data_IF_246882755496
#
_entry.id   IF_246882755496
#
_cell.length_a   1.000
_cell.length_b   1.000
_cell.length_c   1.000
_cell.angle_alpha   90.00
_cell.angle_beta   90.00
_cell.angle_gamma   90.00
#
_symmetry.space_group_name_H-M   'P 1'
#
loop_
_entity.id
_entity.type
_entity.pdbx_description
1 polymer ?
#
# COMPACT_ATOMS: atom_id res chain seq x y z
N UNK A 1 27.22 -2.23 26.80
CA UNK A 1 26.40 -3.42 26.92
C UNK A 1 24.89 -3.01 26.40
N UNK A 2 24.18 -2.80 25.78
CA UNK A 2 22.73 -2.49 26.17
C UNK A 2 21.88 -3.78 25.37
N UNK A 3 21.10 -4.45 26.13
CA UNK A 3 19.98 -5.71 25.82
C UNK A 3 19.35 -5.09 24.22
N UNK A 4 19.43 -5.43 23.43
CA UNK A 4 18.61 -6.07 22.30
C UNK A 4 17.38 -6.26 22.56
N UNK A 5 16.08 -5.62 23.41
CA UNK A 5 15.30 -6.22 23.96
C UNK A 5 14.37 -6.41 22.70
N UNK A 6 14.62 -6.94 21.94
CA UNK A 6 13.58 -7.00 21.03
C UNK A 6 12.46 -8.72 20.89
N UNK A 7 11.29 -8.73 21.33
CA UNK A 7 10.78 -9.99 21.48
C UNK A 7 10.62 -10.53 20.20
N UNK A 8 11.43 -11.81 20.00
CA UNK A 8 11.64 -12.58 19.10
C UNK A 8 10.21 -13.34 18.53
N UNK A 9 9.49 -12.75 17.82
CA UNK A 9 8.36 -13.52 17.19
C UNK A 9 8.59 -13.90 16.93
N UNK A 10 8.56 -15.26 16.36
CA UNK A 10 8.51 -16.53 15.77
C UNK A 10 7.19 -15.85 14.77
N UNK A 11 7.53 -15.42 13.80
CA UNK A 11 6.07 -15.05 12.63
C UNK A 11 6.42 -15.51 10.89
N UNK A 12 5.83 -16.74 10.67
CA UNK A 12 6.16 -16.83 8.96
C UNK A 12 6.01 -15.82 7.91
N UNK A 13 7.43 -15.99 7.41
CA UNK A 13 8.01 -15.08 6.22
C UNK A 13 7.98 -13.50 6.99
N UNK A 14 7.81 -12.85 8.07
CA UNK A 14 8.12 -11.65 8.49
C UNK A 14 9.80 -11.13 8.49
N UNK A 15 9.92 -10.52 7.66
CA UNK A 15 11.57 -9.87 8.13
C UNK A 15 11.38 -8.36 8.65
N UNK A 16 11.17 -8.91 10.11
CA UNK A 16 10.94 -8.24 11.28
C UNK A 16 11.79 -6.82 11.36
N UNK A 17 11.30 -5.64 11.77
CA UNK A 17 12.20 -4.55 11.99
C UNK A 17 13.11 -4.68 13.53
N UNK A 18 13.94 -4.36 13.47
CA UNK A 18 14.46 -4.61 14.93
C UNK A 18 13.95 -3.91 16.07
N UNK A 19 13.33 -2.92 15.79
CA UNK A 19 12.92 -1.88 16.72
C UNK A 19 11.57 -1.99 16.46
N UNK A 20 10.67 -3.26 16.17
CA UNK A 20 9.32 -3.40 15.62
C UNK A 20 8.84 -3.95 17.07
N UNK A 21 7.68 -3.48 18.28
CA UNK A 21 7.07 -3.64 19.46
C UNK A 21 7.84 -3.19 20.48
N UNK A 22 9.10 -2.13 20.32
CA UNK A 22 9.28 -1.32 21.45
C UNK A 22 8.94 0.12 21.40
N UNK A 23 9.49 0.54 22.41
CA UNK A 23 9.31 2.36 22.87
C UNK A 23 9.03 2.94 21.23
N UNK A 24 10.04 2.38 19.93
CA UNK A 24 9.77 2.93 18.67
C UNK A 24 9.09 2.54 17.88
N UNK A 25 8.44 1.65 17.85
CA UNK A 25 7.56 1.15 17.36
C UNK A 25 6.72 1.80 16.39
N UNK A 26 6.32 3.25 17.03
CA UNK A 26 5.23 4.15 16.14
C UNK A 26 6.66 5.01 15.17
N UNK A 27 7.79 4.53 15.37
CA UNK A 27 8.54 5.74 14.38
C UNK A 27 8.79 4.09 13.41
N UNK A 28 8.53 2.76 13.16
CA UNK A 28 8.37 1.77 12.46
C UNK A 28 7.30 1.42 11.01
N UNK A 29 7.47 1.23 10.29
CA UNK A 29 6.91 1.05 8.98
C UNK A 29 7.45 -0.84 8.45
N UNK A 30 5.76 -1.04 8.62
CA UNK A 30 5.49 -2.42 8.28
C UNK A 30 5.25 -2.81 6.49
N UNK A 31 6.30 -3.26 5.11
CA UNK A 31 5.70 -3.13 4.01
C UNK A 31 5.14 -4.47 3.99
N UNK A 32 3.72 -4.45 3.40
CA UNK A 32 3.19 -5.88 3.15
C UNK A 32 3.10 -5.37 1.85
N UNK A 33 3.72 -6.65 1.11
CA UNK A 33 4.18 -6.89 -0.58
C UNK A 33 3.01 -7.87 -1.03
N UNK A 34 2.99 -7.44 -2.26
CA UNK A 34 2.04 -8.68 -3.04
C UNK A 34 2.69 -9.60 -3.94
N UNK A 35 3.21 -10.97 -2.89
CA UNK A 35 3.81 -12.04 -3.60
C UNK A 35 5.12 -11.38 -3.20
N UNK A 36 6.30 -12.75 -3.53
CA UNK A 36 7.70 -12.80 -3.11
C UNK A 36 8.22 -11.62 -4.07
N UNK A 37 7.71 -11.77 -4.79
CA UNK A 37 8.19 -10.44 -6.32
C UNK A 37 8.47 -8.96 -5.46
N UNK A 38 7.40 -8.30 -4.97
CA UNK A 38 7.29 -7.19 -4.05
C UNK A 38 8.60 -7.32 -3.39
N UNK A 39 8.26 -8.93 -2.20
CA UNK A 39 9.07 -8.95 -1.10
C UNK A 39 10.65 -8.80 -1.40
N UNK A 40 11.43 -9.12 -2.76
CA UNK A 40 12.52 -9.11 -3.15
C UNK A 40 13.22 -7.93 -3.83
N UNK A 41 11.76 -6.55 -4.26
CA UNK A 41 11.73 -5.65 -4.37
C UNK A 41 12.05 -4.73 -3.47
N UNK A 42 11.35 -4.93 -2.01
CA UNK A 42 11.36 -4.56 -0.79
C UNK A 42 13.03 -4.91 -0.13
N UNK A 43 12.80 -5.99 0.02
CA UNK A 43 14.34 -6.33 0.96
C UNK A 43 15.94 -5.69 0.19
N UNK A 44 15.77 -5.47 -1.06
CA UNK A 44 16.43 -4.96 -2.29
C UNK A 44 16.42 -3.80 -1.31
N UNK A 45 14.94 -2.73 -1.34
CA UNK A 45 15.30 -1.37 -1.05
C UNK A 45 15.76 -1.37 0.79
N UNK A 46 15.54 -1.95 1.53
CA UNK A 46 16.26 -2.31 2.54
C UNK A 46 17.50 -2.05 3.18
N UNK A 47 18.29 -2.60 1.81
CA UNK A 47 19.53 -2.35 2.18
C UNK A 47 20.17 -0.56 2.34
N UNK A 48 19.10 -0.03 1.95
CA UNK A 48 19.53 1.56 2.17
C UNK A 48 18.92 2.17 2.94
N UNK A 49 17.58 1.60 3.72
CA UNK A 49 16.96 2.50 4.92
C UNK A 49 17.48 2.12 6.18
N UNK A 50 17.59 1.07 5.87
CA UNK A 50 17.91 -0.14 7.24
C UNK A 50 16.77 -1.08 7.36
N UNK A 51 17.37 -1.89 8.51
CA UNK A 51 16.41 -2.70 9.08
C UNK A 51 15.68 -2.23 10.80
N UNK A 52 16.49 -1.33 10.75
CA UNK A 52 16.11 -1.34 12.31
C UNK A 52 14.39 -0.50 11.89
N UNK A 53 14.31 -0.01 11.17
CA UNK A 53 12.19 0.93 11.24
C UNK A 53 12.01 0.17 10.35
N UNK A 54 11.91 -0.89 9.34
CA UNK A 54 11.46 -0.88 7.80
C UNK A 54 11.08 -2.69 8.46
N UNK A 55 9.85 -3.17 8.25
CA UNK A 55 9.45 -4.57 8.42
C UNK A 55 9.25 -4.90 6.82
N UNK A 56 9.33 -5.87 6.19
CA UNK A 56 8.70 -6.99 5.14
C UNK A 56 7.65 -8.20 5.43
N UNK A 57 6.19 -8.14 4.72
CA UNK A 57 5.40 -9.20 4.78
C UNK A 57 5.13 -9.51 4.20
N UNK A 58 5.37 -10.80 3.09
CA UNK A 58 4.49 -10.83 1.69
C UNK A 58 3.18 -11.45 2.32
N UNK A 59 2.28 -10.68 0.96
CA UNK A 59 0.79 -11.54 0.85
C UNK A 59 1.32 -12.55 -0.20
N UNK A 60 0.75 -14.04 -0.24
CA UNK A 60 0.53 -14.72 -1.01
C UNK A 60 -0.63 -14.58 -2.25
N UNK A 61 -1.90 -13.51 -2.18
CA UNK A 61 -2.59 -13.34 -2.70
C UNK A 61 -3.64 -12.39 -2.13
N UNK A 62 -4.95 -12.21 -2.40
CA UNK A 62 -5.88 -11.42 -2.16
C UNK A 62 -6.32 -12.29 -0.70
N UNK A 63 -5.87 -10.73 0.43
CA UNK A 63 -6.73 -11.38 1.69
C UNK A 63 -7.66 -11.77 2.11
N UNK A 64 -8.02 -12.40 2.90
CA UNK A 64 -9.27 -12.84 3.25
C UNK A 64 -10.18 -11.45 3.41
N UNK A 65 -11.40 -11.52 2.44
CA UNK A 65 -12.73 -10.29 3.16
C UNK A 65 -13.12 -11.20 4.32
N UNK A 66 -12.84 -10.35 5.32
CA UNK A 66 -13.18 -10.46 6.87
C UNK A 66 -14.58 -9.86 7.24
N UNK A 67 -15.79 -9.16 6.16
CA UNK A 67 -16.67 -8.73 6.55
C UNK A 67 -17.33 -9.99 5.85
N UNK A 68 -18.88 -10.55 6.79
CA UNK A 68 -18.90 -11.40 6.44
C UNK A 68 -18.42 -12.68 7.09
N UNK A 69 -16.82 -13.22 7.36
CA UNK A 69 -16.00 -14.11 7.50
C UNK A 69 -16.78 -14.91 8.77
N UNK A 70 -16.90 -15.79 9.32
CA UNK A 70 -17.25 -16.70 10.49
C UNK A 70 -15.60 -16.48 11.56
N UNK A 71 -15.81 -16.07 12.57
CA UNK A 71 -14.75 -16.41 13.80
C UNK A 71 -13.72 -17.64 13.33
N UNK A 72 -14.16 -18.96 13.60
CA UNK A 72 -13.79 -19.45 13.08
C UNK A 72 -12.51 -19.60 11.53
N UNK A 73 -13.77 -19.26 10.11
CA UNK A 73 -12.80 -19.11 9.20
C UNK A 73 -11.42 -17.91 9.29
N UNK A 74 -11.86 -16.70 9.89
CA UNK A 74 -10.66 -15.83 10.18
C UNK A 74 -9.56 -16.49 10.82
N UNK A 75 -9.25 -17.18 11.73
CA UNK A 75 -8.76 -17.93 12.77
C UNK A 75 -7.84 -18.77 12.16
N UNK A 76 -8.83 -19.85 10.79
CA UNK A 76 -8.15 -20.68 10.10
C UNK A 76 -7.43 -20.29 8.60
N UNK A 77 -7.46 -18.91 8.53
CA UNK A 77 -6.49 -18.34 7.52
C UNK A 77 -5.29 -17.98 8.49
N UNK A 78 -4.18 -18.63 7.98
CA UNK A 78 -3.33 -18.31 8.73
C UNK A 78 -2.13 -16.98 8.15
N UNK A 79 -2.69 -16.63 6.99
CA UNK A 79 -2.28 -15.30 6.27
C UNK A 79 -2.81 -14.11 7.55
N UNK A 80 -3.71 -13.95 7.43
CA UNK A 80 -4.62 -12.76 8.18
C UNK A 80 -4.04 -12.77 9.61
N UNK A 81 -4.33 -14.03 10.18
CA UNK A 81 -3.52 -14.49 11.82
C UNK A 81 -2.19 -13.75 11.77
N UNK A 82 -1.42 -14.15 10.43
CA UNK A 82 0.11 -13.72 10.86
C UNK A 82 0.19 -12.58 10.85
N UNK A 83 -0.17 -11.83 9.63
CA UNK A 83 -0.28 -10.18 9.38
C UNK A 83 -0.89 -9.30 10.80
N UNK A 84 -2.15 -9.87 11.59
CA UNK A 84 -2.42 -9.14 12.55
C UNK A 84 -1.55 -9.26 13.45
N UNK A 85 -0.41 -10.73 13.76
CA UNK A 85 0.20 -10.67 14.46
C UNK A 85 1.55 -9.88 14.46
N UNK A 86 1.82 -9.55 12.77
CA UNK A 86 3.17 -8.73 12.71
C UNK A 86 2.66 -7.37 13.06
N UNK A 87 1.17 -6.98 13.42
CA UNK A 87 0.91 -5.55 13.47
C UNK A 87 0.94 -5.52 15.06
N UNK A 88 1.05 -6.57 15.71
CA UNK A 88 0.17 -7.17 17.22
C UNK A 88 -0.93 -6.37 17.60
N UNK A 89 -1.69 -6.87 16.32
CA UNK A 89 -3.49 -6.57 16.34
C UNK A 89 -4.03 -7.97 16.62
N UNK A 90 -5.54 -7.72 17.27
CA UNK A 90 -6.54 -9.16 17.05
C UNK A 90 -7.81 -8.36 17.71
N UNK A 91 -8.56 -9.17 16.67
CA UNK A 91 -10.32 -8.78 16.58
C UNK A 91 -11.00 -8.58 18.38
N UNK A 92 -11.67 -7.88 18.28
CA UNK A 92 -12.14 -7.34 19.70
C UNK A 92 -11.19 -6.79 20.59
N UNK A 93 -10.03 -6.69 20.49
CA UNK A 93 -9.55 -5.74 21.19
C UNK A 93 -9.20 -4.53 20.72
N UNK A 94 -9.84 -3.09 21.53
CA UNK A 94 -9.27 -1.67 21.11
C UNK A 94 -7.51 -1.61 21.17
N UNK A 95 -7.05 -1.81 19.78
CA UNK A 95 -5.53 -1.22 20.10
C UNK A 95 -4.72 -0.02 20.77
N UNK A 96 -4.83 0.19 21.85
CA UNK A 96 -4.15 1.35 23.05
C UNK A 96 -2.87 1.96 21.93
N UNK A 97 -3.27 2.99 21.09
CA UNK A 97 -2.62 3.74 20.58
C UNK A 97 -1.16 4.27 21.14
N UNK A 98 -0.01 4.50 20.53
CA UNK A 98 1.14 4.31 20.62
C UNK A 98 1.49 5.07 21.97
N UNK A 99 0.99 5.16 22.88
CA UNK A 99 0.97 5.56 24.24
C UNK A 99 1.63 5.13 25.36
N UNK A 100 2.82 4.70 25.22
CA UNK A 100 3.55 3.81 26.66
C UNK A 100 3.15 4.55 27.80
N UNK A 101 1.95 4.13 28.52
CA UNK A 101 2.03 3.96 29.94
C UNK A 101 1.56 3.05 30.52
N UNK A 102 1.60 2.04 31.16
CA UNK A 102 1.48 2.30 32.91
C UNK A 102 -0.17 2.02 32.93
N UNK A 103 -0.83 1.06 32.66
CA UNK A 103 -0.92 0.34 34.74
C UNK A 103 -1.16 -0.87 34.68
N UNK A 104 -0.87 -2.12 35.18
CA UNK A 104 -1.49 -2.83 35.43
C UNK A 104 -2.46 -4.10 35.17
N UNK A 105 -3.04 -3.62 33.76
CA UNK A 105 -4.33 -4.07 33.05
C UNK A 105 -3.95 -5.51 32.35
N UNK A 106 -4.32 -6.12 32.16
CA UNK A 106 -4.22 -7.51 31.03
C UNK A 106 -3.94 -6.89 29.72
N UNK A 107 -2.74 -7.54 29.12
CA UNK A 107 -2.79 -7.69 27.51
C UNK A 107 -3.26 -6.84 26.87
N UNK A 108 -3.48 -5.71 26.93
CA UNK A 108 -4.33 -4.77 25.48
C UNK A 108 -2.96 -4.87 24.78
N UNK A 109 -3.12 -5.18 22.95
CA UNK A 109 -2.64 -5.39 22.09
C UNK A 109 -2.12 -4.17 22.08
N UNK A 110 -0.79 -3.87 21.93
CA UNK A 110 0.61 -2.79 21.35
C UNK A 110 0.17 -3.04 19.96
N UNK A 111 0.10 -1.86 18.95
CA UNK A 111 0.93 -1.92 18.10
C UNK A 111 2.31 -2.22 17.61
N UNK A 112 2.83 -3.27 16.97
CA UNK A 112 4.21 -3.20 16.88
C UNK A 112 4.71 -2.19 15.88
N UNK A 113 3.90 -1.79 14.82
CA UNK A 113 4.33 -0.57 14.06
C UNK A 113 3.41 0.59 13.37
N UNK A 114 4.36 1.69 13.60
CA UNK A 114 3.22 2.66 13.61
C UNK A 114 2.66 2.84 12.38
N UNK A 115 2.90 2.80 11.67
CA UNK A 115 2.83 2.53 10.11
C UNK A 115 2.78 0.96 9.21
N UNK A 116 2.05 1.02 8.29
CA UNK A 116 1.56 -0.20 7.16
C UNK A 116 1.91 0.74 6.22
N UNK A 117 2.92 0.06 5.07
CA UNK A 117 2.66 0.73 3.86
C UNK A 117 2.87 -0.52 2.80
N UNK A 118 1.89 -0.31 1.92
CA UNK A 118 1.10 -1.09 1.11
C UNK A 118 2.15 -1.20 -0.49
N UNK A 119 2.53 -2.40 -0.48
CA UNK A 119 3.70 -2.63 -1.83
C UNK A 119 2.82 -3.25 -2.70
N UNK A 120 1.85 -2.86 -3.71
CA UNK A 120 1.05 -3.88 -4.68
C UNK A 120 1.82 -3.62 -5.88
N UNK A 121 1.22 -4.41 -7.03
CA UNK A 121 1.26 -4.36 -8.35
C UNK A 121 0.24 -2.92 -8.70
N UNK A 122 0.67 -1.78 -9.53
CA UNK A 122 0.08 -1.07 -10.32
C UNK A 122 -0.97 -1.23 -11.59
N UNK A 123 -2.02 -2.61 -10.86
CA UNK A 123 -3.04 -2.49 -11.18
C UNK A 123 -4.34 -2.73 -10.88
N UNK A 124 -5.44 -3.91 -11.49
CA UNK A 124 -6.75 -3.82 -10.88
C UNK A 124 -6.38 -4.98 -9.33
N UNK A 125 -5.74 -6.29 -9.54
CA UNK A 125 -5.19 -7.09 -8.64
C UNK A 125 -4.95 -6.52 -7.33
N UNK A 126 -3.82 -5.78 -7.50
CA UNK A 126 -3.22 -4.87 -6.71
C UNK A 126 -4.10 -3.55 -5.87
N UNK A 127 -4.52 -2.90 -6.88
CA UNK A 127 -6.24 -2.28 -6.34
C UNK A 127 -6.90 -2.76 -5.12
N UNK A 128 -7.24 -4.14 -5.20
CA UNK A 128 -7.93 -4.93 -4.83
C UNK A 128 -7.32 -5.75 -3.30
N UNK A 129 -6.07 -6.23 -3.48
CA UNK A 129 -5.15 -6.32 -2.18
C UNK A 129 -5.46 -5.51 -1.59
N UNK A 130 -5.22 -3.89 -1.84
CA UNK A 130 -5.32 -2.78 -0.93
C UNK A 130 -6.66 -2.17 0.07
N UNK A 131 -7.73 -2.76 -1.29
CA UNK A 131 -8.54 -2.54 -0.75
C UNK A 131 -9.56 -3.70 0.49
N UNK A 132 -9.06 -4.77 -0.22
CA UNK A 132 -9.16 -5.63 1.20
C UNK A 132 -8.04 -5.36 2.73
N UNK A 133 -7.49 -4.76 2.27
CA UNK A 133 -6.11 -4.43 4.07
C UNK A 133 -7.13 -3.41 3.89
N UNK A 134 -7.51 -2.07 4.04
CA UNK A 134 -8.04 -1.09 4.04
C UNK A 134 -9.39 -1.53 4.58
N UNK A 135 -10.74 -2.84 4.19
CA UNK A 135 -11.31 -2.89 4.22
C UNK A 135 -11.48 -4.13 6.19
N UNK A 136 -10.43 -4.74 6.07
CA UNK A 136 -10.11 -5.21 7.06
C UNK A 136 -9.63 -4.05 8.32
N UNK A 137 -8.77 -3.30 8.18
CA UNK A 137 -8.64 -1.66 9.46
C UNK A 137 -9.72 -1.72 9.48
N UNK A 138 -10.74 -0.87 8.37
CA UNK A 138 -11.74 -0.72 8.80
C UNK A 138 -12.62 -1.45 9.43
N UNK A 139 -12.90 -2.77 8.93
CA UNK A 139 -14.12 -3.42 9.69
C UNK A 139 -13.58 -3.74 11.79
N UNK A 140 -12.09 -3.40 11.73
CA UNK A 140 -11.85 -4.34 12.89
C UNK A 140 -11.22 -3.25 14.02
N UNK A 141 -10.79 -1.97 13.56
CA UNK A 141 -9.81 -1.02 13.70
C UNK A 141 -10.44 0.62 13.36
N UNK A 142 -11.53 1.10 12.73
CA UNK A 142 -11.95 2.37 12.00
C UNK A 142 -10.73 3.44 12.68
N UNK A 143 -10.32 3.72 13.94
CA UNK A 143 -9.63 5.17 14.02
C UNK A 143 -8.09 4.47 13.95
N UNK A 144 -7.54 3.55 13.27
CA UNK A 144 -6.32 3.73 12.66
C UNK A 144 -6.40 4.05 11.28
N UNK A 145 -7.73 4.11 10.70
CA UNK A 145 -7.62 4.95 9.00
C UNK A 145 -8.00 6.47 9.19
N UNK A 146 -9.40 6.78 10.35
CA UNK A 146 -9.38 7.95 11.04
C UNK A 146 -8.53 9.27 11.96
N UNK A 147 -7.85 8.36 12.46
CA UNK A 147 -7.17 8.92 13.50
C UNK A 147 -5.83 9.19 13.64
N UNK A 148 -5.20 8.14 12.58
CA UNK A 148 -3.96 8.02 12.77
C UNK A 148 -3.35 7.93 11.28
N UNK A 149 -2.28 8.42 10.68
CA UNK A 149 -1.45 7.93 9.35
C UNK A 149 -0.62 6.87 9.44
N UNK A 150 -1.59 6.28 9.60
CA UNK A 150 -1.28 4.39 9.81
C UNK A 150 -0.86 4.02 8.49
N UNK A 151 -1.54 4.62 7.34
CA UNK A 151 -1.94 3.76 6.10
C UNK A 151 -1.03 4.69 4.79
N UNK A 152 -0.34 3.63 4.47
CA UNK A 152 0.91 4.06 3.45
C UNK A 152 0.48 3.63 2.22
N UNK A 153 1.27 3.72 0.92
CA UNK A 153 1.25 3.21 -0.14
C UNK A 153 2.31 3.86 -0.83
N UNK A 154 3.09 2.52 -1.33
CA UNK A 154 4.55 2.68 -2.10
C UNK A 154 4.16 2.59 -3.69
N UNK A 155 4.30 4.03 -4.27
CA UNK A 155 4.24 3.71 -5.74
C UNK A 155 5.89 3.36 -6.77
N UNK A 156 5.15 3.04 -7.57
CA UNK A 156 6.47 2.59 -8.73
C UNK A 156 6.42 3.38 -9.88
N UNK A 157 7.23 3.75 -10.99
CA UNK A 157 7.14 4.29 -11.72
C UNK A 157 6.67 3.40 -12.62
N UNK A 158 4.93 4.07 -13.68
CA UNK A 158 4.72 3.00 -14.87
C UNK A 158 5.75 3.31 -15.85
N UNK A 159 6.11 3.98 -16.20
CA UNK A 159 7.20 4.76 -17.29
C UNK A 159 8.05 5.04 -16.83
N UNK A 160 9.54 4.44 -17.32
CA UNK A 160 10.55 5.71 -17.40
C UNK A 160 11.33 5.87 -19.07
N UNK A 161 11.57 7.15 -19.07
CA UNK A 161 12.20 7.80 -20.38
C UNK A 161 13.46 7.73 -19.76
N UNK A 162 14.51 6.99 -20.45
CA UNK A 162 15.96 7.39 -20.44
C UNK A 162 16.28 8.29 -22.04
N UNK A 163 17.13 9.38 -21.29
CA UNK A 163 17.71 10.35 -22.58
C UNK A 163 18.85 9.45 -23.09
N UNK A 164 19.15 9.56 -24.62
CA UNK A 164 20.50 9.79 -25.38
C UNK A 164 21.45 10.54 -24.48
N UNK A 165 23.03 10.06 -24.63
CA UNK A 165 23.75 11.42 -24.27
C UNK A 165 23.47 12.30 -24.84
N UNK A 166 23.15 13.48 -23.78
CA UNK A 166 23.57 15.23 -23.73
C UNK A 166 22.22 15.28 -23.93
N UNK A 167 21.42 14.04 -23.93
CA UNK A 167 19.71 14.76 -24.30
C UNK A 167 18.80 15.04 -22.96
N UNK A 168 19.51 15.26 -21.49
CA UNK A 168 19.47 15.31 -20.54
C UNK A 168 19.19 14.57 -18.77
N UNK A 169 18.28 14.50 -18.04
CA UNK A 169 18.16 13.20 -16.81
C UNK A 169 17.18 12.34 -17.40
N UNK A 170 17.10 11.07 -17.04
CA UNK A 170 16.05 10.25 -17.01
C UNK A 170 14.67 10.84 -16.23
N UNK A 171 13.75 10.39 -16.61
CA UNK A 171 12.35 10.94 -16.11
C UNK A 171 11.50 9.49 -15.98
N UNK A 172 10.92 9.17 -14.54
CA UNK A 172 9.94 8.72 -13.85
C UNK A 172 8.69 9.37 -14.29
N UNK A 173 7.83 8.48 -14.62
CA UNK A 173 5.94 8.95 -15.19
C UNK A 173 5.27 7.62 -14.08
N UNK A 174 4.45 8.26 -13.52
CA UNK A 174 3.26 7.68 -12.16
C UNK A 174 2.28 7.14 -12.66
N UNK A 175 1.71 7.75 -13.62
CA UNK A 175 0.63 7.46 -14.84
C UNK A 175 0.76 7.71 -15.81
N UNK A 176 -0.33 7.00 -16.67
CA UNK A 176 -0.58 7.15 -18.25
C UNK A 176 -0.61 8.75 -18.99
N UNK A 177 -0.78 9.40 -17.74
CA UNK A 177 -1.93 10.36 -18.41
C UNK A 177 -0.66 11.58 -18.30
N UNK A 178 0.76 11.62 -17.25
CA UNK A 178 1.77 12.21 -17.18
C UNK A 178 2.50 12.22 -18.20
N UNK A 179 2.67 10.68 -18.23
CA UNK A 179 3.77 10.21 -19.59
C UNK A 179 3.43 10.99 -20.83
N UNK A 180 1.64 10.61 -21.61
CA UNK A 180 1.44 11.04 -22.37
C UNK A 180 1.28 12.20 -22.95
N UNK A 181 1.46 13.43 -21.75
CA UNK A 181 1.27 14.51 -21.76
C UNK A 181 2.52 15.27 -21.55
N UNK A 182 3.59 14.48 -21.11
CA UNK A 182 4.79 14.80 -21.90
C UNK A 182 5.64 14.46 -23.20
N UNK A 183 5.17 13.34 -23.45
CA UNK A 183 5.68 12.64 -24.43
C UNK A 183 5.11 13.66 -25.97
N UNK A 184 3.85 13.35 -25.66
CA UNK A 184 2.94 14.96 -27.10
C UNK A 184 3.30 16.00 -26.56
N UNK A 185 4.11 16.53 -25.86
CA UNK A 185 4.59 17.79 -25.77
C UNK A 185 5.94 18.06 -26.86
N UNK A 186 6.91 16.98 -26.94
CA UNK A 186 7.88 16.73 -27.75
C UNK A 186 7.45 16.37 -29.49
N UNK A 187 8.32 17.17 -30.00
CA UNK A 187 8.58 16.50 -31.50
C UNK A 187 9.22 15.56 -32.17
N UNK A 188 8.67 15.09 -32.90
CA UNK A 188 9.09 13.27 -33.24
C UNK A 188 10.89 13.45 -33.40
N UNK A 189 11.89 14.43 -33.27
CA UNK A 189 12.99 14.55 -33.73
C UNK A 189 13.52 14.69 -32.00
N UNK A 190 12.85 15.25 -31.09
CA UNK A 190 12.97 14.93 -29.62
C UNK A 190 12.49 13.78 -28.54
N UNK A 191 11.39 13.48 -29.13
CA UNK A 191 10.73 12.01 -28.68
C UNK A 191 11.79 10.78 -29.33
N UNK A 192 12.47 10.64 -30.24
CA UNK A 192 13.39 9.98 -30.99
C UNK A 192 14.68 9.85 -29.53
N UNK A 193 15.34 10.95 -29.11
CA UNK A 193 16.18 11.18 -28.38
C UNK A 193 16.03 10.10 -26.92
N UNK A 194 14.77 9.69 -26.78
CA UNK A 194 14.41 9.23 -25.42
C UNK A 194 14.19 7.33 -25.80
N UNK A 195 14.84 6.60 -24.66
CA UNK A 195 14.51 5.25 -24.25
C UNK A 195 13.29 5.04 -23.81
N UNK A 196 11.94 4.86 -24.18
CA UNK A 196 11.16 4.38 -23.02
C UNK A 196 10.75 3.17 -22.69
N UNK A 197 10.79 2.47 -21.14
CA UNK A 197 10.62 1.22 -20.41
C UNK A 197 9.32 1.03 -19.99
N UNK A 198 8.23 0.58 -20.07
CA UNK A 198 7.12 0.42 -19.10
C UNK A 198 7.67 -0.76 -18.51
N UNK A 199 6.83 -0.77 -17.28
CA UNK A 199 7.28 -1.61 -15.83
C UNK A 199 5.87 -2.16 -16.10
N UNK A 200 5.51 -3.66 -16.16
CA UNK A 200 4.04 -4.23 -16.28
C UNK A 200 4.32 -4.84 -14.46
N UNK A 201 4.99 -4.42 -13.60
CA UNK A 201 4.71 -4.54 -12.25
C UNK A 201 6.18 -4.65 -11.96
N UNK A 202 6.00 -4.61 -10.17
CA UNK A 202 7.15 -4.38 -9.39
C UNK A 202 8.34 -5.36 -9.91
N UNK A 203 7.91 -6.70 -9.81
CA UNK A 203 9.03 -7.59 -10.88
C UNK A 203 10.13 -7.68 -11.95
N UNK A 204 9.12 -6.29 -12.17
CA UNK A 204 9.93 -5.60 -13.43
C UNK A 204 10.89 -4.77 -13.42
N UNK A 205 11.23 -4.36 -12.24
CA UNK A 205 12.56 -3.25 -11.35
C UNK A 205 13.14 -4.37 -10.82
N UNK A 206 14.71 -3.64 -11.09
CA UNK A 206 15.92 -4.09 -11.06
C UNK A 206 16.24 -3.50 -9.28
N UNK A 207 17.16 -4.65 -8.61
CA UNK A 207 17.55 -3.90 -7.41
C UNK A 207 17.95 -3.03 -7.09
N UNK A 208 18.89 -2.63 -8.58
CA UNK A 208 19.58 -1.18 -8.55
C UNK A 208 18.41 0.00 -8.56
N UNK A 209 17.15 -0.25 -9.22
CA UNK A 209 16.30 0.54 -9.43
C UNK A 209 15.62 0.55 -8.01
N UNK A 210 15.26 -0.41 -7.39
CA UNK A 210 14.77 -0.69 -6.02
C UNK A 210 15.60 0.79 -5.12
N UNK A 211 16.49 0.05 -5.13
CA UNK A 211 17.33 0.84 -4.12
C UNK A 211 17.46 2.60 -4.21
N UNK A 212 17.28 2.66 -5.51
CA UNK A 212 17.31 4.31 -6.17
C UNK A 212 15.48 5.22 -5.66
N UNK A 213 14.26 4.11 -5.57
CA UNK A 213 13.40 4.28 -5.14
C UNK A 213 13.51 4.40 -3.37
N UNK A 214 13.70 3.45 -2.86
CA UNK A 214 13.81 3.93 -1.45
C UNK A 214 14.76 4.94 -0.79
N UNK A 215 15.80 4.95 -1.69
CA UNK A 215 16.62 6.70 -1.15
C UNK A 215 15.60 7.74 -2.05
N UNK A 216 14.83 7.60 -2.79
CA UNK A 216 13.74 8.32 -2.83
C UNK A 216 12.57 8.69 -2.42
N UNK A 217 12.07 7.96 -1.52
CA UNK A 217 11.60 7.31 -0.42
C UNK A 217 10.48 8.76 -0.54
N UNK A 218 10.40 9.89 -0.18
CA UNK A 218 9.27 10.64 -0.91
C UNK A 218 8.67 10.72 -1.84
N UNK A 219 9.38 10.46 -2.74
CA UNK A 219 8.29 10.30 -4.36
C UNK A 219 7.53 8.94 -4.68
N UNK A 220 8.08 8.09 -3.47
CA UNK A 220 7.54 6.47 -3.90
C UNK A 220 6.47 6.82 -2.50
N UNK A 221 6.13 7.27 -1.90
CA UNK A 221 5.74 7.41 -0.24
C UNK A 221 4.09 7.79 -1.01
N UNK A 222 3.05 7.91 -0.66
CA UNK A 222 1.45 8.37 -0.69
C UNK A 222 1.03 8.14 0.71
N UNK A 223 0.99 8.84 1.43
CA UNK A 223 -0.24 9.18 2.89
C UNK A 223 -1.09 8.70 2.33
N UNK A 224 -2.02 7.88 3.03
CA UNK A 224 -3.56 7.82 2.85
C UNK A 224 -4.06 8.76 3.83
N UNK A 225 -4.84 9.71 3.50
CA UNK A 225 -5.13 11.42 4.53
C UNK A 225 -6.59 10.76 4.88
N UNK A 226 -6.91 10.88 5.72
CA UNK A 226 -8.41 10.94 6.74
C UNK A 226 -9.10 11.70 6.00
N UNK A 227 -9.87 11.57 4.88
CA UNK A 227 -10.56 12.12 4.12
C UNK A 227 -11.81 12.34 5.01
N UNK A 228 -13.29 12.65 4.47
CA UNK A 228 -14.58 12.30 4.96
C UNK A 228 -14.75 11.07 5.36
N UNK A 229 -14.56 10.68 6.32
CA UNK A 229 -15.23 9.44 7.52
C UNK A 229 -16.09 8.83 6.98
N UNK A 230 -17.37 9.41 6.61
CA UNK A 230 -18.33 8.82 6.73
C UNK A 230 -18.56 8.59 4.93
N UNK A 231 -18.24 9.47 4.47
CA UNK A 231 -17.92 8.82 2.93
C UNK A 231 -17.50 7.38 3.00
N UNK A 232 -16.14 7.82 3.29
CA UNK A 232 -15.00 6.29 3.79
C UNK A 232 -15.73 5.26 3.88
N UNK A 233 -16.39 5.53 4.82
CA UNK A 233 -17.08 4.11 5.89
C UNK A 233 -18.67 3.58 4.70
N UNK A 234 -18.91 4.41 4.09
CA UNK A 234 -20.14 4.28 3.32
C UNK A 234 -19.61 3.17 1.85
N UNK A 235 -18.33 3.39 1.53
CA UNK A 235 -17.63 2.88 0.28
C UNK A 235 -17.14 1.41 0.33
N UNK A 236 -16.49 1.91 1.87
CA UNK A 236 -16.12 0.24 2.36
C UNK A 236 -16.44 -0.76 2.97
N UNK A 237 -17.43 -0.23 3.24
CA UNK A 237 -18.75 -1.10 3.67
C UNK A 237 -19.59 -1.47 2.39
N UNK A 238 -19.85 -0.40 1.60
CA UNK A 238 -20.31 -0.74 0.00
C UNK A 238 -19.47 -2.00 -0.73
N UNK A 239 -18.33 -2.04 -1.19
CA UNK A 239 -17.16 -1.87 -1.79
C UNK A 239 -17.27 -4.18 -1.19
N UNK A 240 -16.87 -4.17 -0.05
CA UNK A 240 -16.65 -5.07 0.60
C UNK A 240 -18.04 -6.24 1.35
N UNK A 241 -19.06 -5.95 1.65
CA UNK A 241 -19.73 -6.56 2.27
C UNK A 241 -20.57 -6.99 1.43
N UNK A 242 -20.84 -8.58 1.81
CA UNK A 242 -21.34 -9.64 0.91
C UNK A 242 -22.09 -9.29 0.85
N UNK A 243 -23.44 -8.44 2.06
CA UNK A 243 -24.90 -8.81 1.41
C UNK A 243 -25.01 -7.40 0.34
N UNK A 244 -23.90 -6.26 0.11
CA UNK A 244 -24.51 -5.51 -0.60
C UNK A 244 -24.48 -5.41 -2.18
N UNK A 245 -24.26 -6.27 -2.72
CA UNK A 245 -24.14 -6.98 -3.93
C UNK A 245 -25.41 -5.75 -5.13
N UNK A 246 -26.33 -5.72 -4.65
CA UNK A 246 -27.31 -4.81 -5.39
C UNK A 246 -26.10 -3.07 -5.69
N UNK A 247 -26.26 -2.52 -4.38
CA UNK A 247 -25.53 -1.18 -4.50
C UNK A 247 -24.44 -1.12 -5.11
N UNK A 248 -23.69 -2.00 -5.30
CA UNK A 248 -22.24 -2.50 -6.06
C UNK A 248 -22.59 -2.36 -7.05
N UNK A 249 -23.51 -3.00 -8.05
CA UNK A 249 -24.50 -3.11 -9.19
C UNK A 249 -24.91 -1.73 -9.56
N UNK A 250 -25.28 -0.81 -9.14
CA UNK A 250 -25.78 0.43 -8.97
C UNK A 250 -24.54 1.37 -9.01
N UNK A 251 -23.49 0.82 -8.50
CA UNK A 251 -22.23 1.86 -7.96
C UNK A 251 -21.76 1.76 -9.58
N UNK A 252 -21.57 0.67 -9.72
CA UNK A 252 -20.70 0.33 -11.36
C UNK A 252 -21.40 1.13 -12.35
N UNK A 253 -22.80 0.56 -12.12
CA UNK A 253 -23.57 1.95 -13.32
C UNK A 253 -23.25 2.80 -13.49
N UNK A 254 -23.21 3.75 -12.30
CA UNK A 254 -23.31 5.35 -11.93
C UNK A 254 -21.62 5.65 -12.94
N UNK A 255 -20.56 4.86 -12.23
CA UNK A 255 -19.76 4.57 -12.92
C UNK A 255 -18.95 4.90 -14.37
N UNK A 256 -19.75 3.75 -15.04
CA UNK A 256 -20.15 3.79 -16.68
C UNK A 256 -20.88 4.81 -17.03
N UNK A 257 -21.70 5.07 -16.56
CA UNK A 257 -22.36 6.65 -16.88
C UNK A 257 -21.99 7.64 -16.65
N UNK A 258 -20.67 7.70 -15.94
CA UNK A 258 -20.06 8.99 -15.61
C UNK A 258 -18.78 9.27 -16.79
N UNK A 259 -18.40 8.05 -17.13
CA UNK A 259 -17.17 7.74 -17.71
C UNK A 259 -17.76 8.17 -19.18
N UNK A 260 -18.89 7.48 -19.76
CA UNK A 260 -19.41 7.46 -20.80
C UNK A 260 -19.63 9.28 -21.61
N UNK A 261 -20.42 9.44 -20.36
CA UNK A 261 -20.58 11.67 -20.17
C UNK A 261 -19.00 12.29 -20.07
N UNK A 262 -18.10 11.69 -19.85
CA UNK A 262 -17.18 12.35 -19.58
C UNK A 262 -16.22 12.20 -20.52
N UNK A 263 -16.26 11.17 -21.57
CA UNK A 263 -16.16 10.71 -23.09
C UNK A 263 -16.67 11.43 -24.09
N UNK A 264 -18.02 11.90 -23.93
CA UNK A 264 -18.66 12.43 -25.20
C UNK A 264 -18.13 14.00 -24.30
N UNK A 265 -18.08 14.32 -23.59
CA UNK A 265 -17.92 16.13 -23.23
C UNK A 265 -16.13 15.96 -23.80
N UNK A 266 -15.03 15.28 -23.86
CA UNK A 266 -13.83 15.55 -24.46
C UNK A 266 -14.51 15.64 -25.78
N UNK A 267 -15.38 15.14 -26.63
CA UNK A 267 -15.01 14.54 -28.30
C UNK A 267 -16.24 16.05 -28.19
N UNK A 268 -17.00 16.37 -27.58
CA UNK A 268 -17.65 18.34 -27.79
C UNK A 268 -16.42 19.01 -27.66
N UNK A 269 -15.77 19.23 -26.73
CA UNK A 269 -14.81 20.15 -26.56
C UNK A 269 -13.48 19.97 -27.59
N UNK A 270 -13.29 18.66 -27.85
CA UNK A 270 -11.80 18.63 -28.90
C UNK A 270 -12.48 18.78 -30.50
N UNK A 271 -13.63 19.34 -30.81
CA UNK A 271 -14.23 19.71 -32.32
C UNK A 271 -14.17 21.26 -32.19
N UNK A 272 -13.66 22.39 -31.15
CA UNK A 272 -13.60 23.86 -31.57
C UNK A 272 -12.48 24.19 -31.52
#
# INVERSE_FOLDING_TARGET
>A
SRSRGGTNLSIDKLDDAELAGTALARECTLIVTEGDSAKALAVAGLEVVGRERWGVFPLRGKLLNVRGASLARLLKNEELVQLMRALGLSPGASPTALTGAGDGAQSVPTLRYGRVMLMTDQDEDGAHIKGLCLSMLHHYWPALLHEAPFVEEFITPLVKATPSAGAGAARDFFSAAEFRRWHGSLSPAEAARWRIKYYKGLGTSTAAEARSYFDAMARHRVALEPGDASAADELLDMAFHPARAADRKSWMQAAIERRARSEADFEAEGVA
#
